data_IF_966196705751
#
_entry.id   IF_966196705751
#
_cell.length_a   1.000
_cell.length_b   1.000
_cell.length_c   1.000
_cell.angle_alpha   90.00
_cell.angle_beta   90.00
_cell.angle_gamma   90.00
#
_symmetry.space_group_name_H-M   'P 1'
#
loop_
_entity.id
_entity.type
_entity.pdbx_description
1 polymer ?
#
# COMPACT_ATOMS: atom_id res chain seq x y z
N UNK A 1 -26.57 6.12 21.28
CA UNK A 1 -27.36 5.45 20.34
C UNK A 1 -26.91 3.95 20.99
N UNK A 2 -27.66 3.45 20.93
CA UNK A 2 -27.21 1.39 21.30
C UNK A 2 -27.28 1.25 19.30
N UNK A 3 -25.06 0.34 19.32
CA UNK A 3 -24.95 0.12 18.89
C UNK A 3 -25.70 -0.77 17.74
N UNK A 4 -26.54 -1.96 18.38
CA UNK A 4 -28.35 -2.99 17.49
C UNK A 4 -28.82 -1.97 16.66
N UNK A 5 -29.33 -0.31 17.32
CA UNK A 5 -30.34 0.18 16.50
C UNK A 5 -29.32 0.96 15.55
N UNK A 6 -28.10 1.30 15.21
CA UNK A 6 -27.21 1.54 14.73
C UNK A 6 -27.06 0.71 13.31
N UNK A 7 -26.89 -0.72 14.01
CA UNK A 7 -26.90 -1.53 12.82
C UNK A 7 -27.97 -1.70 12.05
N UNK A 8 -29.41 -1.92 12.52
CA UNK A 8 -30.37 -1.89 12.26
C UNK A 8 -30.81 -0.92 11.01
N UNK A 9 -30.08 0.46 10.92
CA UNK A 9 -30.32 1.51 10.30
C UNK A 9 -29.78 1.71 9.29
N UNK A 10 -28.41 1.25 9.48
CA UNK A 10 -27.24 0.65 8.48
C UNK A 10 -27.69 -0.23 7.28
N UNK A 11 -28.28 -1.41 7.81
CA UNK A 11 -28.78 -2.38 7.36
C UNK A 11 -30.19 -1.81 6.28
N UNK A 12 -30.90 -1.32 6.83
CA UNK A 12 -32.38 -0.75 5.77
C UNK A 12 -31.72 0.21 4.86
N UNK A 13 -30.74 1.29 5.35
CA UNK A 13 -29.73 1.70 4.54
C UNK A 13 -29.63 0.99 3.14
N UNK A 14 -28.31 0.07 3.50
CA UNK A 14 -27.88 -0.91 2.24
C UNK A 14 -28.63 -1.38 1.87
N UNK A 15 -29.97 -2.16 1.82
CA UNK A 15 -30.93 -2.66 1.20
C UNK A 15 -31.53 -1.54 -0.02
N UNK A 16 -31.62 -0.27 1.01
CA UNK A 16 -32.03 0.87 -0.31
C UNK A 16 -30.88 1.12 -1.37
N UNK A 17 -29.81 1.23 -0.86
CA UNK A 17 -28.77 1.76 -1.31
C UNK A 17 -28.83 0.65 -2.68
N UNK A 18 -29.08 -0.34 -2.45
CA UNK A 18 -28.54 -1.80 -3.50
C UNK A 18 -30.05 -2.54 -3.41
N UNK A 19 -30.65 -2.07 -4.25
CA UNK A 19 -31.87 -2.68 -5.05
C UNK A 19 -31.79 -3.62 -5.81
N UNK A 20 -30.68 -3.64 -6.37
CA UNK A 20 -30.24 -4.99 -7.07
C UNK A 20 -29.93 -6.36 -6.33
N UNK A 21 -29.86 -6.28 -5.14
CA UNK A 21 -29.73 -7.51 -4.34
C UNK A 21 -30.71 -7.43 -3.27
N UNK A 22 -31.40 -8.54 -3.05
CA UNK A 22 -32.71 -8.98 -2.32
C UNK A 22 -32.19 -8.64 -0.76
N UNK A 23 -33.15 -8.21 -0.12
CA UNK A 23 -32.85 -7.88 1.66
C UNK A 23 -32.56 -9.12 2.57
N UNK A 24 -32.51 -9.88 2.15
CA UNK A 24 -32.07 -11.29 3.06
C UNK A 24 -30.20 -11.13 2.64
N UNK A 25 -29.84 -11.08 1.50
CA UNK A 25 -28.67 -11.09 0.85
C UNK A 25 -27.81 -10.07 1.89
N UNK A 26 -28.71 -8.76 2.01
CA UNK A 26 -28.09 -7.30 2.73
C UNK A 26 -28.06 -8.22 4.06
N UNK A 27 -29.09 -8.98 4.41
CA UNK A 27 -29.11 -8.97 6.03
C UNK A 27 -27.87 -9.91 6.23
N UNK A 28 -27.80 -11.00 5.60
CA UNK A 28 -26.28 -12.14 5.52
C UNK A 28 -24.77 -11.82 5.29
N UNK A 29 -24.65 -10.44 4.53
CA UNK A 29 -23.57 -10.22 4.69
C UNK A 29 -23.49 -8.95 6.02
N UNK A 30 -24.25 -8.23 6.03
CA UNK A 30 -24.34 -7.53 7.81
C UNK A 30 -24.11 -8.72 8.72
N UNK A 31 -25.15 -10.01 8.58
CA UNK A 31 -24.63 -10.49 10.12
C UNK A 31 -22.81 -11.38 10.04
N UNK A 32 -22.74 -11.61 8.91
CA UNK A 32 -21.28 -12.37 8.39
C UNK A 32 -19.99 -11.13 8.95
N UNK A 33 -20.32 -10.24 8.14
CA UNK A 33 -19.32 -8.70 8.59
C UNK A 33 -19.20 -8.61 9.92
N UNK A 34 -20.65 -8.95 10.69
CA UNK A 34 -20.76 -8.47 12.01
C UNK A 34 -20.16 -9.41 12.97
N UNK A 35 -19.83 -11.09 12.81
CA UNK A 35 -19.70 -11.80 13.60
C UNK A 35 -18.16 -11.89 13.98
N UNK A 36 -17.06 -10.59 12.34
CA UNK A 36 -15.92 -10.65 13.17
C UNK A 36 -15.80 -9.81 14.62
N UNK A 37 -16.73 -8.89 14.80
CA UNK A 37 -16.53 -8.05 15.84
C UNK A 37 -17.20 -8.52 17.02
N UNK A 38 -17.60 -9.97 16.92
CA UNK A 38 -18.53 -10.62 18.17
C UNK A 38 -17.11 -10.76 19.22
N UNK A 39 -17.46 -10.11 20.28
CA UNK A 39 -16.32 -9.65 21.86
C UNK A 39 -15.59 -8.17 21.53
N UNK A 40 -16.02 -7.87 20.77
CA UNK A 40 -15.45 -6.13 20.18
C UNK A 40 -15.36 -5.44 22.25
N UNK A 41 -14.00 -4.97 22.81
CA UNK A 41 -14.43 -4.35 23.36
C UNK A 41 -14.42 -2.62 23.09
N UNK A 42 -14.46 -2.54 22.45
CA UNK A 42 -14.78 -0.82 21.84
C UNK A 42 -15.76 -1.39 20.26
N UNK A 43 -17.17 -0.77 20.78
CA UNK A 43 -18.14 -1.13 19.67
C UNK A 43 -18.53 0.23 19.10
N UNK A 44 -18.31 1.46 19.43
CA UNK A 44 -18.63 2.46 18.75
C UNK A 44 -18.20 2.49 17.15
N UNK A 45 -17.28 1.87 16.73
CA UNK A 45 -16.73 1.63 15.32
C UNK A 45 -17.37 0.34 15.02
N UNK A 46 -18.24 -0.50 15.07
CA UNK A 46 -18.59 -1.66 14.68
C UNK A 46 -19.88 -1.25 13.30
N UNK A 47 -20.19 -0.39 13.51
CA UNK A 47 -21.14 0.16 12.30
C UNK A 47 -20.18 -0.01 11.48
N UNK A 48 -19.30 1.35 11.29
CA UNK A 48 -18.96 1.67 10.36
C UNK A 48 -18.07 0.59 9.87
N UNK A 49 -17.23 0.00 10.17
CA UNK A 49 -16.30 -1.52 10.11
C UNK A 49 -17.16 -2.61 9.19
N UNK A 50 -18.13 -3.00 9.63
CA UNK A 50 -19.21 -3.78 9.44
C UNK A 50 -20.08 -3.05 7.77
N UNK A 51 -20.23 -1.82 7.44
CA UNK A 51 -20.96 -1.07 6.74
C UNK A 51 -19.35 -1.26 5.19
N UNK A 52 -18.19 -0.67 5.51
CA UNK A 52 -17.49 -0.99 4.95
C UNK A 52 -17.18 -2.49 4.20
N UNK A 53 -17.22 -3.44 5.05
CA UNK A 53 -17.43 -4.56 4.77
C UNK A 53 -18.19 -5.18 3.48
N UNK A 54 -19.82 -4.75 3.65
CA UNK A 54 -20.82 -4.99 2.93
C UNK A 54 -20.47 -4.52 2.01
N UNK A 55 -20.40 -3.18 1.72
CA UNK A 55 -20.19 -2.10 0.60
C UNK A 55 -19.01 -2.72 -0.58
N UNK A 56 -17.77 -3.09 -0.09
CA UNK A 56 -17.05 -4.34 -0.71
C UNK A 56 -17.41 -5.57 -1.43
N UNK A 57 -18.88 -5.74 -0.84
CA UNK A 57 -18.94 -7.59 -1.28
C UNK A 57 -20.09 -6.85 -2.00
N UNK A 58 -20.35 -5.91 -2.73
CA UNK A 58 -22.12 -5.55 -3.43
C UNK A 58 -21.05 -4.37 -4.15
N UNK A 59 -19.82 -4.25 -4.38
CA UNK A 59 -19.39 -3.78 -5.98
C UNK A 59 -19.20 -5.10 -6.87
N UNK A 60 -20.07 -4.11 -8.27
CA UNK A 60 -19.74 -5.05 -8.55
C UNK A 60 -18.41 -5.21 -9.75
N UNK A 61 -17.67 -6.41 -9.82
CA UNK A 61 -16.21 -6.68 -10.67
C UNK A 61 -16.40 -6.29 -11.74
N UNK A 62 -15.29 -5.11 -12.02
CA UNK A 62 -15.53 -4.40 -13.02
C UNK A 62 -14.55 -5.12 -14.12
N UNK A 63 -15.78 -5.36 -15.36
CA UNK A 63 -15.26 -5.61 -16.71
C UNK A 63 -13.67 -4.92 -17.33
N UNK A 64 -13.27 -5.22 -17.53
CA UNK A 64 -11.81 -4.77 -18.26
C UNK A 64 -12.30 -3.74 -19.80
N UNK A 65 -12.35 -2.57 -19.62
CA UNK A 65 -12.13 -1.70 -20.78
C UNK A 65 -12.06 -0.18 -20.13
N UNK A 66 -10.33 0.62 -20.81
CA UNK A 66 -9.95 1.36 -20.75
C UNK A 66 -10.36 2.90 -20.56
N UNK A 67 -9.42 3.64 -19.79
CA UNK A 67 -8.68 4.79 -20.22
C UNK A 67 -9.61 6.03 -20.09
N UNK A 68 -9.36 6.88 -18.57
CA UNK A 68 -9.10 8.20 -19.09
C UNK A 68 -8.67 8.90 -17.41
N UNK A 69 -7.54 9.46 -17.81
CA UNK A 69 -7.32 10.84 -16.10
C UNK A 69 -7.83 11.72 -16.56
N UNK A 70 -8.17 12.70 -16.11
CA UNK A 70 -7.25 13.24 -15.13
C UNK A 70 -7.46 14.56 -13.91
N UNK A 71 -6.52 14.24 -13.03
CA UNK A 71 -6.48 15.85 -12.04
C UNK A 71 -7.76 15.44 -10.49
N UNK A 72 -6.50 15.32 -10.00
CA UNK A 72 -6.87 15.42 -8.05
C UNK A 72 -8.03 15.22 -7.97
N UNK A 73 -7.73 14.00 -6.85
CA UNK A 73 -9.09 13.70 -6.54
C UNK A 73 -8.37 13.24 -4.92
N UNK A 74 -9.61 14.19 -4.11
CA UNK A 74 -9.52 13.74 -2.65
C UNK A 74 -10.32 12.48 -2.26
N UNK A 75 -10.29 11.40 -1.60
CA UNK A 75 -11.26 10.46 -1.07
C UNK A 75 -12.59 10.90 -0.92
N UNK A 76 -13.41 11.10 -1.59
CA UNK A 76 -15.04 11.20 -1.19
C UNK A 76 -15.42 9.75 -0.20
N UNK A 77 -15.46 9.66 1.12
CA UNK A 77 -16.33 8.86 1.63
C UNK A 77 -17.59 9.66 1.75
N UNK A 78 -18.51 9.25 1.69
CA UNK A 78 -20.03 9.38 1.69
C UNK A 78 -20.47 9.44 2.68
N UNK A 79 -20.54 11.61 3.34
CA UNK A 79 -20.39 11.05 4.42
C UNK A 79 -21.05 12.86 4.73
N UNK A 80 -21.54 13.63 4.89
CA UNK A 80 -21.61 15.35 4.27
C UNK A 80 -21.15 15.59 5.77
N UNK A 81 -20.63 15.17 6.64
CA UNK A 81 -19.65 15.49 7.69
C UNK A 81 -17.53 14.94 7.53
N UNK A 82 -17.52 14.33 6.57
CA UNK A 82 -16.12 13.75 6.48
C UNK A 82 -15.50 14.84 5.47
N UNK A 83 -14.53 15.66 6.02
CA UNK A 83 -13.55 16.14 5.04
C UNK A 83 -12.88 14.52 4.08
N UNK A 84 -12.44 14.50 3.45
CA UNK A 84 -11.91 13.96 2.62
C UNK A 84 -11.07 13.23 2.83
N UNK A 85 -10.45 12.00 3.43
CA UNK A 85 -8.92 12.08 3.52
C UNK A 85 -8.01 11.73 2.52
N UNK A 86 -6.85 12.44 3.08
CA UNK A 86 -5.85 12.35 2.33
C UNK A 86 -5.33 11.21 1.75
N UNK A 87 -4.85 10.90 0.08
CA UNK A 87 -4.29 9.88 0.52
C UNK A 87 -2.85 9.20 1.21
N UNK A 88 -2.06 9.82 1.78
CA UNK A 88 -0.96 9.61 2.63
C UNK A 88 -1.84 9.75 4.01
N UNK A 89 -2.89 10.13 4.62
CA UNK A 89 -3.69 9.76 5.76
C UNK A 89 -4.21 8.20 5.64
N UNK A 90 -5.15 8.14 4.50
CA UNK A 90 -5.32 6.83 4.45
C UNK A 90 -4.21 5.33 4.01
N UNK A 91 -3.03 5.70 3.56
CA UNK A 91 -2.38 5.19 3.30
C UNK A 91 -1.65 4.74 4.49
N UNK A 92 -1.17 5.56 5.83
CA UNK A 92 -0.87 5.42 7.09
C UNK A 92 -1.50 4.01 7.97
N UNK A 93 -3.03 4.70 7.86
CA UNK A 93 -3.82 3.93 8.49
C UNK A 93 -4.41 2.49 8.00
N UNK A 94 -3.90 2.59 7.10
CA UNK A 94 -4.26 0.66 6.46
C UNK A 94 -2.87 0.59 6.82
N UNK A 95 -1.41 0.46 6.69
CA UNK A 95 -0.22 0.50 6.63
C UNK A 95 -0.71 -0.09 8.24
N UNK A 96 -0.47 0.55 9.06
CA UNK A 96 -1.14 0.74 10.53
C UNK A 96 -1.53 -0.59 10.95
N UNK A 97 -3.02 -0.27 10.55
CA UNK A 97 -4.02 -1.71 10.49
C UNK A 97 -3.72 -3.35 10.76
N UNK A 98 -2.72 -2.85 9.48
CA UNK A 98 -2.17 -4.03 8.78
C UNK A 98 -0.81 -4.14 9.81
N UNK A 99 -0.03 -3.73 9.77
CA UNK A 99 1.27 -4.10 10.19
C UNK A 99 1.56 -4.19 11.69
N UNK A 100 1.10 -3.03 12.12
CA UNK A 100 1.54 -2.27 14.24
C UNK A 100 1.50 -3.84 14.70
N UNK A 101 0.18 -4.36 15.07
CA UNK A 101 0.14 -6.03 15.93
C UNK A 101 0.45 -6.90 15.48
N UNK A 102 0.50 -6.91 13.99
CA UNK A 102 1.21 -8.83 13.51
C UNK A 102 2.66 -8.75 13.53
N UNK A 103 2.69 -7.18 12.95
CA UNK A 103 4.72 -7.55 12.13
C UNK A 103 5.25 -6.10 13.00
N UNK A 104 5.17 -5.68 14.41
CA UNK A 104 6.00 -4.41 14.53
C UNK A 104 7.41 -4.54 13.90
N UNK A 105 8.12 -5.60 13.92
CA UNK A 105 9.29 -5.07 12.91
C UNK A 105 9.08 -4.29 11.99
N UNK A 106 8.00 -4.91 10.64
CA UNK A 106 7.89 -4.33 10.07
C UNK A 106 6.97 -2.97 9.76
N UNK A 107 6.10 -2.87 10.60
CA UNK A 107 5.60 -1.47 10.69
C UNK A 107 7.01 -0.48 10.92
N UNK A 108 7.82 -0.87 12.02
CA UNK A 108 9.17 0.22 12.37
C UNK A 108 9.93 0.38 10.85
N UNK A 109 10.08 -0.48 10.06
CA UNK A 109 11.03 -0.81 9.06
C UNK A 109 9.93 0.47 7.96
N UNK A 110 8.36 0.25 7.59
CA UNK A 110 7.31 0.88 7.40
C UNK A 110 7.58 2.60 7.29
N UNK A 111 7.57 3.20 8.93
CA UNK A 111 8.04 4.06 9.49
C UNK A 111 9.03 4.40 9.05
N UNK A 112 10.01 4.02 8.73
CA UNK A 112 11.32 4.41 8.65
C UNK A 112 11.41 4.85 6.85
N UNK A 113 11.32 4.01 6.18
CA UNK A 113 11.08 4.29 4.87
C UNK A 113 9.60 5.64 4.14
N UNK A 114 8.89 5.31 4.92
CA UNK A 114 7.96 7.10 4.80
C UNK A 114 8.37 8.16 5.44
N UNK A 115 9.02 8.25 6.84
CA UNK A 115 9.60 9.02 6.67
C UNK A 115 10.90 9.93 6.03
N UNK A 116 11.66 8.88 5.24
CA UNK A 116 12.99 9.15 4.38
C UNK A 116 12.24 9.41 2.95
N UNK A 117 11.09 8.98 2.46
CA UNK A 117 10.13 9.51 1.38
C UNK A 117 9.48 11.00 1.81
N UNK A 118 9.05 10.90 2.82
CA UNK A 118 8.43 12.61 3.47
C UNK A 118 9.93 13.48 2.92
N UNK A 119 10.70 12.78 3.30
CA UNK A 119 11.91 14.19 2.92
C UNK A 119 12.23 14.49 1.54
N UNK A 120 12.50 13.62 0.77
CA UNK A 120 12.42 13.36 -0.27
C UNK A 120 11.35 14.01 -1.10
N UNK A 121 10.03 14.14 -1.06
CA UNK A 121 9.07 14.35 -1.88
C UNK A 121 8.89 15.61 -2.17
N UNK A 122 9.70 17.14 -1.32
CA UNK A 122 9.89 18.12 -1.77
C UNK A 122 10.62 18.59 -2.95
N UNK A 123 11.60 17.00 -3.03
CA UNK A 123 12.38 17.78 -4.29
C UNK A 123 11.65 17.42 -5.61
N UNK A 124 10.21 16.21 -5.81
CA UNK A 124 9.81 16.16 -6.82
C UNK A 124 8.40 17.35 -7.20
N UNK A 125 7.97 16.75 -7.89
CA UNK A 125 6.86 17.66 -8.58
C UNK A 125 5.70 17.35 -7.63
N UNK A 126 4.88 18.77 -7.73
CA UNK A 126 3.67 18.91 -6.59
C UNK A 126 2.91 17.46 -6.75
N UNK A 127 2.63 16.80 -7.36
CA UNK A 127 1.41 16.17 -8.44
C UNK A 127 1.91 14.78 -7.56
N UNK A 128 3.24 14.46 -7.46
CA UNK A 128 4.19 13.56 -7.06
C UNK A 128 4.00 12.96 -5.49
N UNK A 129 4.63 13.96 -4.24
CA UNK A 129 4.68 14.18 -3.46
C UNK A 129 4.01 13.15 -3.19
N UNK A 130 2.37 13.05 -2.74
CA UNK A 130 1.50 12.41 -2.31
C UNK A 130 1.89 10.98 -2.60
N UNK A 131 1.99 10.90 -3.71
CA UNK A 131 1.95 9.28 -4.55
C UNK A 131 3.33 8.95 -3.46
N UNK A 132 4.89 9.60 -3.60
CA UNK A 132 5.72 8.80 -3.09
C UNK A 132 5.37 8.43 -1.30
N UNK A 133 4.87 8.88 -0.70
CA UNK A 133 4.51 9.16 0.50
C UNK A 133 3.81 7.92 0.82
N UNK A 134 2.61 7.89 0.44
CA UNK A 134 1.38 6.91 -0.04
C UNK A 134 2.31 5.14 0.07
N UNK A 135 2.97 5.33 -1.29
CA UNK A 135 3.29 4.08 -1.63
C UNK A 135 4.67 3.93 -0.52
N UNK A 136 5.33 4.65 0.09
CA UNK A 136 6.10 3.97 1.02
C UNK A 136 5.06 3.50 2.22
N UNK A 137 4.15 4.33 2.73
CA UNK A 137 3.53 3.27 3.78
C UNK A 137 3.02 2.27 3.48
N UNK A 138 2.80 1.93 1.87
CA UNK A 138 1.83 1.08 2.01
C UNK A 138 2.96 -0.36 1.31
N UNK A 139 4.11 -0.06 1.25
CA UNK A 139 4.66 -1.02 0.15
C UNK A 139 4.99 -2.29 0.33
N UNK A 140 5.18 -2.63 1.98
CA UNK A 140 5.34 -3.67 3.04
C UNK A 140 4.12 -4.76 3.37
N UNK A 141 2.73 -3.64 3.22
CA UNK A 141 1.30 -4.42 3.57
C UNK A 141 1.08 -5.96 2.86
N UNK A 142 1.48 -6.51 1.92
CA UNK A 142 1.89 -7.44 1.37
C UNK A 142 2.03 -8.87 2.21
N UNK A 143 2.95 -8.87 3.08
CA UNK A 143 3.08 -9.10 4.09
C UNK A 143 2.66 -9.74 5.21
N UNK A 144 1.01 -8.76 5.29
CA UNK A 144 -0.17 -9.08 6.23
C UNK A 144 -0.61 -10.40 5.97
N UNK A 145 -1.24 -11.29 6.67
CA UNK A 145 -1.69 -12.64 6.53
C UNK A 145 -2.54 -12.80 5.80
N UNK A 146 -3.78 -11.66 6.07
CA UNK A 146 -4.90 -11.71 5.62
C UNK A 146 -4.82 -11.20 4.03
N UNK A 147 -3.22 -10.86 3.64
CA UNK A 147 -2.78 -10.24 2.47
C UNK A 147 -2.37 -11.10 1.21
N UNK A 148 -2.09 -12.45 1.88
CA UNK A 148 -1.26 -13.36 0.95
C UNK A 148 -2.20 -13.94 0.19
N UNK A 149 -1.57 -13.90 -1.59
CA UNK A 149 -2.00 -14.91 -2.07
C UNK A 149 -1.28 -15.58 -3.13
N UNK A 150 -0.27 -15.23 -3.22
CA UNK A 150 0.93 -15.65 -4.14
C UNK A 150 1.76 -15.87 -2.74
N UNK A 151 2.31 -15.30 -1.83
CA UNK A 151 3.33 -15.05 -0.81
C UNK A 151 4.88 -14.44 -1.78
N UNK A 152 3.94 -13.57 -2.36
CA UNK A 152 4.72 -12.45 -3.39
C UNK A 152 4.72 -11.33 -2.73
N UNK A 153 5.27 -10.63 -1.67
CA UNK A 153 4.27 -9.46 -1.02
C UNK A 153 4.15 -8.31 -1.91
N UNK A 154 4.94 -7.84 -2.70
CA UNK A 154 4.80 -6.90 -3.76
C UNK A 154 3.33 -6.81 -4.40
N UNK A 155 3.30 -8.27 -5.01
CA UNK A 155 1.96 -8.28 -5.86
C UNK A 155 0.71 -8.38 -5.55
N UNK A 156 1.06 -8.88 -3.88
CA UNK A 156 -0.21 -9.26 -2.70
C UNK A 156 -0.95 -8.05 -2.71
N UNK A 157 -0.37 -7.04 -1.92
CA UNK A 157 0.09 -5.83 -1.39
C UNK A 157 -0.60 -4.87 -3.07
N UNK A 158 -0.31 -4.68 -4.10
CA UNK A 158 -0.40 -3.83 -5.13
C UNK A 158 -2.29 -4.62 -5.67
N UNK A 159 -2.34 -6.14 -5.31
CA UNK A 159 -3.42 -6.46 -6.02
C UNK A 159 -3.96 -6.18 -4.72
N UNK A 160 -4.15 -6.07 -3.48
CA UNK A 160 -5.22 -5.65 -2.53
C UNK A 160 -5.26 -4.05 -2.84
N UNK A 161 -4.18 -3.15 -3.10
CA UNK A 161 -4.57 -1.70 -3.52
C UNK A 161 -5.24 -1.40 -4.20
N UNK A 162 -5.65 -2.43 -5.30
CA UNK A 162 -6.32 -2.18 -6.42
C UNK A 162 -7.79 -2.49 -6.36
N UNK A 163 -8.24 -3.72 -6.26
CA UNK A 163 -9.62 -4.18 -4.81
C UNK A 163 -9.83 -3.17 -4.37
N UNK A 164 -8.75 -1.90 -3.40
CA UNK A 164 -9.24 -1.01 -2.81
C UNK A 164 -9.75 0.29 -3.40
N UNK A 165 -9.37 0.39 -4.61
CA UNK A 165 -9.81 1.40 -5.51
C UNK A 165 -8.93 2.37 -5.84
N UNK A 166 -7.20 2.07 -5.30
CA UNK A 166 -6.40 2.91 -5.00
C UNK A 166 -5.70 3.32 -6.24
N UNK A 167 -5.09 4.65 -6.52
CA UNK A 167 -4.73 5.15 -7.83
C UNK A 167 -3.65 3.68 -8.79
N UNK A 168 -3.64 3.85 -9.90
CA UNK A 168 -2.89 2.30 -10.58
C UNK A 168 -1.85 2.48 -10.13
N UNK A 169 -1.40 3.72 -10.59
CA UNK A 169 0.00 4.24 -10.41
C UNK A 169 0.83 3.90 -8.62
N UNK A 170 0.11 3.52 -7.31
CA UNK A 170 0.44 3.55 -6.56
C UNK A 170 1.18 2.14 -6.43
N UNK A 171 -0.58 1.43 -7.13
CA UNK A 171 -0.19 0.01 -6.51
C UNK A 171 1.21 -0.67 -7.85
N UNK A 172 0.98 0.14 -8.57
CA UNK A 172 2.38 -0.67 -9.60
C UNK A 172 3.78 -0.35 -9.15
N UNK A 173 3.67 1.11 -8.24
CA UNK A 173 5.01 1.42 -7.38
C UNK A 173 4.79 0.69 -6.18
N UNK A 174 4.07 0.14 -5.43
CA UNK A 174 3.82 -1.20 -4.52
C UNK A 174 4.65 -2.73 -5.34
N UNK A 175 3.96 -2.84 -6.14
CA UNK A 175 4.46 -4.13 -7.26
C UNK A 175 5.34 -3.88 -7.72
N UNK A 176 6.31 -3.28 -8.28
CA UNK A 176 7.85 -3.27 -8.06
C UNK A 176 8.73 -2.43 -7.24
N UNK A 177 8.41 -2.29 -5.93
CA UNK A 177 9.41 -1.84 -5.55
C UNK A 177 10.60 -2.78 -5.06
N UNK A 178 11.90 -2.07 -4.78
CA UNK A 178 12.83 -2.83 -4.84
C UNK A 178 13.40 -3.56 -5.24
N UNK A 179 13.16 -3.72 -6.95
CA UNK A 179 13.64 -4.58 -7.41
C UNK A 179 12.56 -5.45 -7.73
N UNK A 180 11.76 -5.61 -7.54
CA UNK A 180 10.54 -6.44 -7.19
C UNK A 180 10.40 -7.65 -9.19
N UNK A 181 10.70 -7.03 -9.84
CA UNK A 181 10.65 -7.97 -11.28
C UNK A 181 11.95 -8.95 -11.35
N UNK A 182 12.84 -8.90 -10.91
CA UNK A 182 14.03 -10.01 -10.75
C UNK A 182 13.48 -11.47 -9.62
N UNK A 183 13.02 -11.02 -8.74
CA UNK A 183 12.35 -11.86 -7.90
C UNK A 183 11.09 -12.48 -8.50
N UNK A 184 10.42 -11.80 -9.06
CA UNK A 184 9.39 -12.22 -10.22
C UNK A 184 9.70 -13.28 -11.23
N UNK A 185 10.66 -13.12 -11.23
CA UNK A 185 11.13 -13.90 -12.80
C UNK A 185 11.72 -15.13 -11.94
N UNK A 186 12.51 -14.90 -11.13
CA UNK A 186 12.94 -16.37 -10.44
C UNK A 186 11.71 -17.64 -9.70
N UNK A 187 10.49 -16.42 -9.48
CA UNK A 187 9.78 -17.11 -8.90
C UNK A 187 8.64 -18.21 -9.59
N UNK A 188 8.73 -17.05 -10.78
CA UNK A 188 7.87 -17.74 -11.85
C UNK A 188 6.61 -16.39 -12.14
N UNK A 189 6.71 -15.51 -11.17
CA UNK A 189 5.39 -14.58 -11.10
C UNK A 189 5.89 -13.46 -12.29
N UNK A 190 6.63 -13.47 -13.09
CA UNK A 190 6.65 -11.83 -14.08
C UNK A 190 5.12 -11.90 -14.61
N UNK A 191 4.81 -13.04 -15.59
CA UNK A 191 3.60 -12.62 -16.18
C UNK A 191 2.72 -11.89 -15.20
N UNK A 192 2.22 -12.68 -13.70
CA UNK A 192 1.23 -12.10 -12.90
C UNK A 192 2.10 -10.33 -12.56
N UNK A 193 3.34 -10.18 -12.42
CA UNK A 193 3.65 -9.04 -12.38
C UNK A 193 3.57 -7.96 -13.71
N UNK A 194 3.43 -8.25 -14.39
CA UNK A 194 3.08 -7.64 -15.77
C UNK A 194 1.41 -6.74 -15.80
N UNK A 195 0.77 -7.47 -14.82
CA UNK A 195 -0.31 -6.48 -14.36
C UNK A 195 -0.41 -4.80 -13.87
N UNK A 196 0.96 -4.76 -13.26
CA UNK A 196 1.60 -3.44 -13.09
C UNK A 196 2.36 -3.11 -14.06
N UNK A 197 2.66 -1.70 -14.71
CA UNK A 197 3.59 -1.37 -15.47
C UNK A 197 4.78 -0.72 -14.01
N UNK A 198 6.14 -0.88 -13.99
CA UNK A 198 7.56 -0.63 -14.01
C UNK A 198 7.39 0.78 -14.45
N UNK A 199 7.03 2.06 -14.12
CA UNK A 199 7.13 3.76 -14.63
C UNK A 199 8.91 4.06 -14.88
N UNK A 200 9.83 3.52 -13.80
CA UNK A 200 10.92 4.29 -14.17
C UNK A 200 11.23 5.56 -14.07
N UNK A 201 11.22 6.07 -13.21
CA UNK A 201 10.63 7.48 -12.64
C UNK A 201 11.33 7.89 -11.56
N UNK A 202 11.39 9.08 -11.32
CA UNK A 202 12.23 9.39 -10.16
C UNK A 202 11.53 9.18 -8.47
N UNK A 203 9.98 9.00 -8.66
CA UNK A 203 9.42 8.59 -7.88
C UNK A 203 9.88 7.23 -7.61
N UNK A 204 9.51 6.45 -8.51
CA UNK A 204 10.04 4.68 -8.14
C UNK A 204 11.24 4.66 -7.64
N UNK A 205 12.47 5.55 -8.53
CA UNK A 205 13.44 5.78 -7.51
C UNK A 205 13.54 6.00 -6.26
N UNK A 206 13.11 7.14 -5.85
CA UNK A 206 13.04 7.76 -4.67
C UNK A 206 12.17 6.40 -3.71
N UNK A 207 11.46 5.71 -3.98
CA UNK A 207 10.77 5.02 -3.40
C UNK A 207 11.86 3.72 -2.82
N UNK A 208 12.26 3.23 -4.02
CA UNK A 208 13.48 1.87 -3.93
C UNK A 208 14.58 2.84 -3.00
N UNK A 209 15.12 3.97 -3.52
CA UNK A 209 16.06 4.60 -2.46
C UNK A 209 15.52 4.59 -0.74
N UNK A 210 14.31 5.06 -0.86
CA UNK A 210 13.66 4.58 0.56
C UNK A 210 13.67 3.86 1.46
N UNK A 211 13.42 2.56 1.20
CA UNK A 211 13.53 1.43 1.24
C UNK A 211 14.55 0.74 1.46
N UNK A 212 15.63 0.43 0.34
CA UNK A 212 17.25 0.27 0.34
C UNK A 212 18.15 0.89 1.32
N UNK A 213 17.52 1.82 2.05
CA UNK A 213 18.46 2.99 2.89
C UNK A 213 17.56 2.62 4.44
N UNK A 214 16.53 2.19 4.55
CA UNK A 214 16.25 1.88 5.85
C UNK A 214 16.30 0.77 6.46
N UNK A 215 16.96 0.66 7.70
CA UNK A 215 16.69 -0.80 8.60
C UNK A 215 15.20 -1.60 8.63
N UNK A 216 15.83 -2.91 8.92
CA UNK A 216 14.20 -3.32 9.13
C UNK A 216 13.47 -2.75 10.83
N UNK A 217 14.56 -2.05 11.74
CA UNK A 217 14.21 -0.99 13.18
C UNK A 217 13.75 0.13 12.40
N UNK A 218 13.81 0.69 11.62
CA UNK A 218 13.51 1.61 10.94
C UNK A 218 14.56 2.97 10.76
N UNK A 219 15.63 2.59 10.97
CA UNK A 219 16.81 3.64 10.99
C UNK A 219 17.46 3.53 10.03
N UNK A 220 17.99 5.07 9.35
CA UNK A 220 18.96 5.06 8.28
C UNK A 220 20.10 4.39 8.42
N UNK A 221 20.26 3.66 6.62
CA UNK A 221 21.49 3.08 6.97
C UNK A 221 21.87 3.41 5.26
N UNK A 222 23.46 2.77 4.83
CA UNK A 222 23.77 3.07 3.91
C UNK A 222 23.57 1.94 2.56
N UNK A 223 23.02 2.08 1.75
CA UNK A 223 22.64 1.33 1.14
C UNK A 223 23.75 0.21 0.69
N UNK A 224 24.94 0.12 0.69
CA UNK A 224 25.80 -0.80 0.29
C UNK A 224 26.08 -2.19 1.70
N UNK A 225 25.90 -1.07 2.75
CA UNK A 225 25.96 -2.13 4.22
C UNK A 225 24.36 -2.77 4.38
N UNK A 226 23.56 -2.24 3.97
CA UNK A 226 21.73 -2.69 3.59
C UNK A 226 22.28 -4.27 2.76
N UNK A 227 22.97 -3.94 1.55
CA UNK A 227 23.13 -5.11 0.72
C UNK A 227 23.72 -6.16 1.00
N UNK A 228 25.21 -6.25 2.08
CA UNK A 228 25.50 -6.96 2.78
C UNK A 228 24.64 -7.55 3.54
N UNK A 229 24.16 -6.71 4.51
CA UNK A 229 23.10 -7.72 5.53
C UNK A 229 22.51 -8.22 4.94
N UNK A 230 21.33 -7.75 3.77
CA UNK A 230 20.63 -9.21 3.47
C UNK A 230 20.98 -10.10 2.19
N UNK A 231 22.65 -10.31 2.49
CA UNK A 231 23.01 -11.54 1.90
C UNK A 231 23.70 -12.25 3.17
N UNK A 232 24.35 -11.45 3.80
CA UNK A 232 24.51 -12.77 5.36
C UNK A 232 23.17 -12.83 5.98
N UNK A 233 22.30 -12.17 6.29
CA UNK A 233 21.29 -12.96 7.12
C UNK A 233 19.87 -14.12 6.03
N UNK A 234 19.97 -13.79 4.85
CA UNK A 234 19.38 -14.54 4.00
C UNK A 234 20.23 -15.57 3.20
N UNK A 235 20.47 -17.08 3.04
CA UNK A 235 21.48 -17.97 2.36
C UNK A 235 21.00 -17.41 0.92
N UNK A 236 22.31 -17.93 0.51
CA UNK A 236 22.64 -18.03 -1.01
C UNK A 236 21.19 -18.26 -2.08
N UNK A 237 20.53 -18.85 -1.68
CA UNK A 237 19.89 -19.64 -2.29
C UNK A 237 18.22 -18.99 -2.63
N UNK A 238 18.36 -17.61 -1.77
CA UNK A 238 17.02 -17.12 -1.25
C UNK A 238 16.84 -16.08 -2.19
N UNK A 239 15.45 -16.43 -3.43
CA UNK A 239 15.60 -15.54 -4.61
C UNK A 239 15.65 -13.74 -4.42
N UNK A 240 15.53 -13.57 -3.17
CA UNK A 240 15.94 -11.85 -2.83
C UNK A 240 17.35 -12.08 -3.17
N UNK A 241 18.24 -12.54 -2.81
CA UNK A 241 19.80 -12.85 -2.88
C UNK A 241 20.21 -13.40 -4.45
N UNK A 242 19.65 -13.91 -4.68
CA UNK A 242 19.98 -14.11 -6.04
C UNK A 242 19.87 -12.95 -7.17
N UNK A 243 18.39 -12.37 -6.87
CA UNK A 243 17.66 -11.42 -7.87
C UNK A 243 19.24 -10.27 -7.50
N UNK A 244 20.04 -10.32 -6.38
CA UNK A 244 20.67 -8.92 -6.12
C UNK A 244 21.66 -9.01 -6.95
N UNK A 245 22.58 -10.34 -7.84
CA UNK A 245 23.26 -10.55 -9.03
C UNK A 245 22.55 -9.93 -10.08
N UNK A 246 21.12 -10.56 -9.96
CA UNK A 246 20.62 -9.49 -11.36
C UNK A 246 20.19 -8.54 -11.82
N UNK A 247 19.89 -7.76 -10.51
CA UNK A 247 19.89 -6.42 -10.35
C UNK A 247 20.42 -5.36 -9.53
N UNK A 248 21.66 -5.88 -8.92
CA UNK A 248 22.10 -4.96 -8.18
C UNK A 248 22.64 -3.53 -8.60
N UNK A 249 23.47 -3.95 -10.09
CA UNK A 249 23.08 -2.26 -10.39
C UNK A 249 22.37 -1.39 -10.95
N UNK A 250 21.13 -1.87 -11.22
CA UNK A 250 20.27 -1.46 -11.74
C UNK A 250 19.53 -0.74 -9.95
N UNK A 251 19.43 -1.32 -9.03
CA UNK A 251 19.13 -0.63 -7.17
C UNK A 251 20.05 0.41 -7.11
N UNK A 252 21.49 0.07 -7.20
CA UNK A 252 22.49 0.89 -6.96
C UNK A 252 22.34 2.26 -8.20
N UNK A 253 22.02 2.43 -9.44
CA UNK A 253 21.62 2.90 -10.01
C UNK A 253 20.49 4.33 -9.37
N UNK A 254 19.33 3.58 -9.06
CA UNK A 254 18.06 4.12 -8.51
C UNK A 254 18.33 4.88 -7.42
N UNK A 255 19.32 4.24 -6.56
CA UNK A 255 19.89 4.74 -5.03
C UNK A 255 20.75 6.26 -5.50
N UNK A 256 21.87 5.59 -6.44
CA UNK A 256 22.32 6.73 -7.02
C UNK A 256 21.92 8.27 -7.54
N UNK A 257 20.62 8.01 -8.55
CA UNK A 257 19.64 9.04 -8.88
C UNK A 257 19.08 10.09 -7.87
N UNK A 258 18.58 8.88 -6.78
CA UNK A 258 17.57 9.97 -5.65
C UNK A 258 19.01 10.54 -4.89
N UNK A 259 20.03 9.91 -4.69
CA UNK A 259 21.34 10.82 -4.25
C UNK A 259 22.01 12.15 -4.83
N UNK A 260 21.55 11.92 -6.09
CA UNK A 260 22.12 13.23 -6.80
C UNK A 260 20.65 14.33 -6.67
N UNK A 261 19.55 14.04 -6.83
CA UNK A 261 18.67 15.02 -6.62
C UNK A 261 18.75 15.23 -5.22
N UNK A 262 18.77 14.73 -4.09
CA UNK A 262 19.78 15.40 -2.25
C UNK A 262 20.16 16.43 -3.16
N UNK A 263 21.20 16.38 -3.42
CA UNK A 263 22.31 16.80 -3.55
C UNK A 263 22.24 18.45 -4.65
N UNK A 264 21.81 17.93 -5.39
CA UNK A 264 20.70 19.58 -6.15
C UNK A 264 19.82 20.13 -5.46
N UNK A 265 18.95 19.70 -4.86
CA UNK A 265 18.23 20.42 -3.96
C UNK A 265 18.90 21.06 -2.88
N UNK A 266 19.48 20.74 -2.26
CA UNK A 266 20.83 21.44 -1.11
C UNK A 266 21.42 22.01 -2.04
N UNK A 267 21.72 22.16 -2.53
CA UNK A 267 22.08 23.31 -3.55
C UNK A 267 21.12 24.75 -3.98
N UNK A 268 20.21 24.23 -4.13
CA UNK A 268 18.46 25.39 -4.66
C UNK A 268 18.63 25.82 -3.18
N UNK A 269 19.00 25.29 -1.97
CA UNK A 269 18.07 26.36 -0.97
C UNK A 269 19.71 26.75 -0.29
N UNK A 270 20.39 26.87 -0.98
CA UNK A 270 21.79 27.63 -0.36
C UNK A 270 21.89 29.30 -0.69
N UNK A 271 21.03 29.74 -1.18
CA UNK A 271 21.19 30.88 -1.75
C UNK A 271 20.00 32.08 -0.81
#
# INVERSE_FOLDING_TARGET
MDVGQQLRRLEARLSGEHEEHPPEVVHSFVDEALSRFTGARVSAFVPILVERRVRARMKPSPRPDRVDLPRGQAFALDSPYAEPMSLRTWAWFTAKRLLERELPRRWAHTRGVASTAARIAPLLPLADRQILIASAWLHDIGYAEDLIDTGFHQLDGARFLRREGIPVRVCALVAHHAGAAAVAELRGLAPQLAEFDDERSAVRDALWYSDMTTSPDGDPVVFADRMREIRSRRGPDDPVVRALDVNGDERAAAVRRTEELLWSGARLTAV
#
